data_IF_711520390291
#
_entry.id   IF_711520390291
#
_cell.length_a   1.000
_cell.length_b   1.000
_cell.length_c   1.000
_cell.angle_alpha   90.00
_cell.angle_beta   90.00
_cell.angle_gamma   90.00
#
_symmetry.space_group_name_H-M   'P 1'
#
loop_
_entity.id
_entity.type
_entity.pdbx_description
1 polymer ?
#
# COMPACT_ATOMS: atom_id res chain seq x y z
N UNK A 1 -24.55 37.31 21.60
CA UNK A 1 -23.45 37.08 21.96
C UNK A 1 -22.60 35.77 21.89
N UNK A 2 -22.91 35.40 23.45
CA UNK A 2 -22.51 33.88 23.64
C UNK A 2 -23.33 32.53 23.04
N UNK A 3 -24.23 32.71 22.44
CA UNK A 3 -25.01 31.72 21.12
C UNK A 3 -24.25 31.51 19.43
N UNK A 4 -23.47 33.02 19.39
CA UNK A 4 -22.94 32.93 18.32
C UNK A 4 -21.51 32.69 18.78
N UNK A 5 -21.03 32.84 19.69
CA UNK A 5 -19.38 32.25 20.12
C UNK A 5 -19.58 30.14 20.10
N UNK A 6 -20.47 30.06 21.15
CA UNK A 6 -20.72 28.75 21.45
C UNK A 6 -21.11 27.80 19.77
N UNK A 7 -21.90 28.44 18.53
CA UNK A 7 -22.25 28.08 17.35
C UNK A 7 -20.70 28.04 16.52
N UNK A 8 -20.07 29.20 16.90
CA UNK A 8 -18.21 29.46 16.05
C UNK A 8 -17.56 28.18 16.38
N UNK A 9 -17.44 28.20 18.19
CA UNK A 9 -16.95 27.31 18.77
C UNK A 9 -17.28 25.52 18.16
N UNK A 10 -18.30 25.88 18.14
CA UNK A 10 -18.77 24.14 17.63
C UNK A 10 -18.16 23.93 16.14
N UNK A 11 -18.27 24.94 15.09
CA UNK A 11 -17.98 24.75 13.78
C UNK A 11 -16.42 24.47 13.96
N UNK A 12 -15.50 25.09 14.95
CA UNK A 12 -14.34 24.62 14.83
C UNK A 12 -14.12 23.33 15.51
N UNK A 13 -14.45 22.84 16.45
CA UNK A 13 -14.55 21.19 16.78
C UNK A 13 -15.14 20.34 15.95
N UNK A 14 -15.54 20.18 14.43
CA UNK A 14 -15.84 19.55 13.66
C UNK A 14 -15.02 19.29 12.37
N UNK A 15 -13.44 20.92 12.59
CA UNK A 15 -12.31 20.72 11.68
C UNK A 15 -11.55 19.34 12.44
N UNK A 16 -12.29 17.80 12.84
CA UNK A 16 -10.71 16.94 12.61
C UNK A 16 -10.65 17.24 11.20
N UNK A 17 -9.24 16.63 11.04
CA UNK A 17 -8.37 16.80 9.80
C UNK A 17 -8.71 15.46 9.58
N UNK A 18 -9.49 15.09 8.47
CA UNK A 18 -9.92 13.89 7.69
C UNK A 18 -8.54 14.50 6.76
N UNK A 19 -8.05 13.25 6.44
CA UNK A 19 -7.20 13.06 5.66
C UNK A 19 -7.26 11.44 4.80
N UNK A 20 -8.36 11.75 3.76
CA UNK A 20 -8.78 10.52 3.25
C UNK A 20 -8.00 10.99 2.09
N UNK A 21 -7.13 9.77 1.88
CA UNK A 21 -6.84 9.28 0.94
C UNK A 21 -8.00 8.53 -0.45
N UNK A 22 -8.26 8.64 -1.26
CA UNK A 22 -8.95 8.02 -2.00
C UNK A 22 -8.79 7.48 -3.09
N UNK A 23 -9.33 6.22 -3.35
CA UNK A 23 -8.77 5.55 -4.53
C UNK A 23 -10.03 4.88 -5.49
N UNK A 24 -10.27 5.11 -6.66
CA UNK A 24 -10.91 4.20 -7.34
C UNK A 24 -10.25 2.73 -7.86
N UNK A 25 -10.90 1.79 -7.93
CA UNK A 25 -10.57 0.36 -8.56
C UNK A 25 -12.08 0.00 -9.88
N UNK A 26 -11.30 0.17 -10.72
CA UNK A 26 -12.50 -0.22 -12.29
C UNK A 26 -12.02 -1.52 -13.22
N UNK A 27 -13.08 -2.17 -12.63
CA UNK A 27 -12.91 -3.66 -13.56
C UNK A 27 -12.86 -3.02 -14.84
N UNK A 28 -12.76 -4.05 -15.43
CA UNK A 28 -12.28 -4.29 -17.30
C UNK A 28 -13.39 -4.31 -18.12
N UNK A 29 -14.69 -4.26 -17.71
CA UNK A 29 -15.95 -4.06 -18.29
C UNK A 29 -16.83 -2.88 -17.65
N UNK A 30 -15.95 -2.16 -16.92
CA UNK A 30 -17.15 -1.10 -16.42
C UNK A 30 -16.18 0.33 -16.70
N UNK A 31 -14.98 -0.23 -17.83
CA UNK A 31 -14.24 0.95 -18.73
C UNK A 31 -15.11 1.22 -19.59
N UNK A 32 -14.55 2.23 -20.34
CA UNK A 32 -14.84 2.18 -21.80
C UNK A 32 -13.99 1.53 -22.76
N UNK A 33 -12.87 1.35 -22.47
CA UNK A 33 -11.95 0.76 -23.12
C UNK A 33 -11.40 -0.81 -23.31
N UNK A 34 -12.08 -1.65 -22.00
CA UNK A 34 -11.97 -2.63 -21.65
C UNK A 34 -10.48 -2.73 -20.72
N UNK A 35 -9.69 -1.65 -20.26
CA UNK A 35 -8.48 -1.48 -19.45
C UNK A 35 -9.37 -2.11 -18.19
N UNK A 36 -8.35 -2.07 -17.02
CA UNK A 36 -8.47 -2.09 -15.69
C UNK A 36 -7.59 -0.79 -15.39
N UNK A 37 -8.49 -0.31 -14.15
CA UNK A 37 -7.95 1.07 -13.63
C UNK A 37 -7.81 1.04 -12.33
N UNK A 38 -6.82 1.89 -11.40
CA UNK A 38 -6.88 2.27 -10.53
C UNK A 38 -6.30 3.55 -9.97
N UNK A 39 -6.67 4.64 -9.70
CA UNK A 39 -6.30 5.79 -9.28
C UNK A 39 -5.94 5.91 -7.84
N UNK A 40 -5.11 7.15 -7.36
CA UNK A 40 -4.38 6.83 -5.72
C UNK A 40 -4.33 8.05 -6.01
N UNK A 41 -4.59 8.96 -4.89
CA UNK A 41 -4.78 10.47 -4.45
C UNK A 41 -4.31 10.43 -3.01
N UNK A 42 -3.36 10.13 -2.63
CA UNK A 42 -2.74 10.36 -1.36
C UNK A 42 -2.56 12.20 -0.89
N UNK A 43 -3.92 12.47 0.58
CA UNK A 43 -3.58 13.45 0.72
C UNK A 43 -2.94 13.87 2.08
N UNK A 44 -1.89 14.70 1.72
CA UNK A 44 -0.94 15.37 2.60
C UNK A 44 -0.65 16.97 2.05
N UNK A 45 0.20 17.09 3.68
CA UNK A 45 0.61 18.81 3.67
C UNK A 45 2.15 18.67 3.01
N UNK A 46 2.72 17.34 3.41
CA UNK A 46 4.38 17.66 3.71
C UNK A 46 5.33 16.60 2.33
N UNK A 47 4.08 15.34 1.65
CA UNK A 47 4.39 14.67 0.56
C UNK A 47 4.25 15.12 -0.91
N UNK A 48 5.39 14.86 -1.51
CA UNK A 48 5.18 15.10 -3.03
C UNK A 48 5.46 13.86 -3.67
N UNK A 49 4.28 14.30 -5.15
CA UNK A 49 4.44 13.01 -6.21
C UNK A 49 5.80 13.40 -6.46
N UNK A 50 6.66 12.28 -6.00
CA UNK A 50 7.83 12.02 -7.02
C UNK A 50 7.41 10.76 -7.84
N UNK A 51 7.87 11.16 -9.01
CA UNK A 51 8.13 9.48 -9.49
C UNK A 51 9.60 8.65 -10.10
N UNK A 52 9.17 7.59 -8.94
CA UNK A 52 10.53 7.37 -8.56
C UNK A 52 10.57 6.14 -9.47
N UNK A 53 11.86 5.73 -9.75
CA UNK A 53 12.33 4.49 -10.88
C UNK A 53 13.28 3.76 -9.94
N UNK A 54 13.30 2.37 -9.90
CA UNK A 54 14.08 1.45 -9.99
C UNK A 54 13.98 0.52 -11.18
N UNK A 55 15.10 0.53 -11.39
CA UNK A 55 15.48 -0.24 -12.74
C UNK A 55 15.43 -1.74 -12.66
N UNK A 56 15.28 -2.92 -13.27
CA UNK A 56 15.29 -3.85 -13.20
C UNK A 56 16.65 -4.23 -12.74
N UNK A 57 17.44 -5.34 -12.29
CA UNK A 57 18.40 -6.02 -12.17
C UNK A 57 18.51 -7.48 -11.46
N UNK A 58 19.49 -7.89 -12.17
CA UNK A 58 20.01 -9.30 -11.29
C UNK A 58 21.07 -8.92 -9.39
N UNK A 59 20.67 -10.00 -8.90
CA UNK A 59 21.50 -10.06 -7.78
C UNK A 59 22.01 -11.39 -7.83
N UNK A 60 23.06 -11.53 -6.84
CA UNK A 60 23.55 -12.95 -6.59
C UNK A 60 23.06 -13.55 -5.50
N UNK A 61 22.47 -14.96 -5.22
CA UNK A 61 22.62 -15.64 -3.88
C UNK A 61 23.05 -15.10 -3.10
N UNK A 62 22.16 -15.02 -1.87
CA UNK A 62 22.16 -14.56 -0.59
C UNK A 62 22.33 -12.97 -0.55
N UNK A 63 22.01 -12.09 -1.71
CA UNK A 63 22.16 -10.18 -1.22
C UNK A 63 20.89 -9.99 -0.35
N UNK A 64 21.07 -8.98 0.00
CA UNK A 64 20.63 -8.73 1.40
C UNK A 64 19.83 -7.17 0.71
N UNK A 65 18.54 -6.95 1.08
CA UNK A 65 17.79 -5.41 0.46
C UNK A 65 17.71 -5.14 1.94
N UNK A 66 18.52 -3.90 2.43
CA UNK A 66 18.16 -2.76 3.15
C UNK A 66 17.01 -2.34 2.99
N UNK A 67 15.59 -2.49 4.25
CA UNK A 67 14.11 -1.91 4.31
C UNK A 67 14.24 -0.62 5.27
N UNK A 68 13.99 0.39 4.23
CA UNK A 68 13.91 1.54 5.46
C UNK A 68 12.26 2.21 5.31
N UNK A 69 12.10 2.50 6.27
CA UNK A 69 10.54 3.08 6.81
C UNK A 69 10.05 4.14 5.47
N UNK A 70 9.14 3.85 5.01
CA UNK A 70 8.74 5.27 3.51
C UNK A 70 8.55 6.63 4.34
N UNK A 71 8.07 6.65 5.01
CA UNK A 71 7.67 8.27 5.42
C UNK A 71 9.14 9.03 6.33
N UNK A 72 9.51 8.34 6.79
CA UNK A 72 10.66 8.59 8.19
C UNK A 72 12.11 8.34 7.64
N UNK A 73 12.13 7.23 6.69
CA UNK A 73 13.47 6.45 6.40
C UNK A 73 14.27 5.94 7.42
N UNK A 74 13.62 5.67 8.48
CA UNK A 74 14.29 4.99 9.28
C UNK A 74 14.69 3.25 9.13
N UNK A 75 15.23 3.35 9.34
CA UNK A 75 16.14 1.67 8.92
C UNK A 75 15.53 0.81 9.85
N UNK A 76 15.02 -0.22 9.27
CA UNK A 76 14.22 -1.37 10.01
C UNK A 76 14.43 -2.73 9.71
N UNK A 77 15.60 -3.16 9.10
CA UNK A 77 16.24 -4.27 8.67
C UNK A 77 16.17 -5.07 7.52
N UNK A 78 16.70 -6.02 7.21
CA UNK A 78 16.94 -6.08 5.73
C UNK A 78 16.12 -7.77 5.70
N UNK A 79 16.19 -7.92 4.47
CA UNK A 79 15.60 -8.52 4.01
C UNK A 79 15.93 -9.78 3.03
N UNK A 80 15.62 -10.96 2.22
CA UNK A 80 16.37 -11.24 1.21
C UNK A 80 16.05 -11.27 0.06
N UNK A 81 17.06 -10.58 -1.66
CA UNK A 81 16.92 -9.77 -2.18
C UNK A 81 16.42 -11.15 -3.23
N UNK A 82 15.81 -10.94 -3.90
CA UNK A 82 15.05 -11.09 -4.82
C UNK A 82 16.34 -11.37 -6.33
N UNK A 83 16.68 -12.77 -6.58
CA UNK A 83 17.37 -12.78 -7.26
C UNK A 83 17.38 -11.94 -9.13
N UNK A 84 16.18 -11.38 -9.27
CA UNK A 84 16.19 -10.53 -10.44
C UNK A 84 15.06 -9.89 -10.22
N UNK A 85 14.74 -8.48 -10.39
CA UNK A 85 13.83 -7.44 -9.81
C UNK A 85 13.43 -6.72 -11.49
N UNK A 86 12.23 -6.46 -11.38
CA UNK A 86 11.65 -5.93 -12.38
C UNK A 86 11.49 -4.11 -12.35
N UNK A 87 11.65 -3.55 -13.67
CA UNK A 87 11.56 -2.03 -13.57
C UNK A 87 10.26 -2.03 -12.99
N UNK A 88 10.35 -0.44 -12.04
CA UNK A 88 9.43 -0.30 -11.34
C UNK A 88 9.14 1.13 -11.41
N UNK A 89 8.22 1.50 -12.11
CA UNK A 89 8.14 3.56 -12.15
C UNK A 89 7.16 3.55 -11.47
N UNK A 90 7.20 4.66 -10.25
CA UNK A 90 6.09 5.39 -9.28
C UNK A 90 5.67 4.09 -9.15
N UNK A 91 4.12 3.63 -8.93
CA UNK A 91 3.31 2.90 -8.61
C UNK A 91 2.89 1.74 -9.22
N UNK A 92 3.68 1.30 -10.71
CA UNK A 92 3.26 0.36 -12.19
C UNK A 92 4.89 0.36 -11.56
N UNK A 93 4.60 -1.36 -12.51
CA UNK A 93 6.11 -2.09 -12.93
C UNK A 93 5.75 -2.33 -14.51
N UNK A 94 6.91 -2.68 -15.50
CA UNK A 94 7.14 -3.29 -16.70
C UNK A 94 5.95 -4.42 -16.92
N UNK A 95 5.22 -5.33 -16.26
CA UNK A 95 4.16 -6.19 -16.82
C UNK A 95 2.82 -5.24 -16.38
N UNK A 96 2.77 -3.92 -16.04
CA UNK A 96 1.35 -3.30 -16.09
C UNK A 96 0.73 -3.66 -14.86
N UNK A 97 1.15 -4.07 -14.09
CA UNK A 97 0.96 -4.28 -12.46
C UNK A 97 1.31 -3.09 -11.85
N UNK A 98 -0.07 -2.65 -10.89
CA UNK A 98 -0.34 -1.46 -10.41
C UNK A 98 -0.58 -1.72 -8.80
N UNK A 99 0.03 -1.35 -7.64
CA UNK A 99 -0.26 -0.77 -6.06
C UNK A 99 -0.21 0.17 -5.85
N UNK A 100 -1.60 0.47 -5.42
CA UNK A 100 -1.60 2.04 -4.49
C UNK A 100 -2.42 1.39 -3.08
N UNK A 101 -1.87 2.33 -2.15
CA UNK A 101 -2.86 2.25 -0.79
C UNK A 101 -4.04 3.47 -0.90
N UNK A 102 -4.33 3.23 0.70
CA UNK A 102 -4.97 3.90 1.31
C UNK A 102 -4.99 3.60 3.01
N UNK A 103 -4.53 4.50 3.71
CA UNK A 103 -4.61 4.33 5.65
C UNK A 103 -5.49 4.31 6.11
N UNK A 104 -6.16 3.60 6.51
CA UNK A 104 -7.30 3.36 7.33
C UNK A 104 -6.91 3.07 8.95
N UNK A 105 -5.41 2.92 9.27
CA UNK A 105 -5.36 3.21 10.93
C UNK A 105 -5.66 1.88 11.68
N UNK A 106 -6.44 2.27 12.52
CA UNK A 106 -7.03 1.01 13.34
C UNK A 106 -6.37 0.88 14.22
N UNK A 107 -6.21 -0.05 15.41
CA UNK A 107 -5.52 0.24 16.62
C UNK A 107 -4.39 0.03 16.86
N UNK A 108 -3.58 0.81 17.23
CA UNK A 108 -2.19 1.35 17.36
C UNK A 108 -1.54 0.39 17.90
N UNK A 109 -1.99 -0.56 19.08
CA UNK A 109 -1.89 -1.96 19.87
C UNK A 109 -1.00 -2.47 18.82
N UNK A 110 -1.70 -3.08 17.60
CA UNK A 110 -1.57 -4.14 16.42
C UNK A 110 -0.43 -3.49 15.26
N UNK A 111 0.09 -2.32 15.76
CA UNK A 111 1.63 -2.01 14.95
C UNK A 111 2.85 -3.04 15.65
N UNK A 112 3.13 -3.51 14.71
CA UNK A 112 4.42 -4.46 15.37
C UNK A 112 5.97 -3.71 15.22
N UNK A 113 6.07 -2.67 16.29
CA UNK A 113 7.72 -2.07 15.94
C UNK A 113 8.52 -2.84 16.07
N UNK A 114 8.86 -3.92 15.73
CA UNK A 114 9.49 -5.27 15.24
C UNK A 114 9.74 -5.67 13.87
N UNK A 115 8.59 -4.73 13.09
CA UNK A 115 8.62 -5.76 11.89
C UNK A 115 9.41 -4.59 11.10
N UNK A 116 9.43 -5.61 10.07
CA UNK A 116 10.69 -5.09 8.76
C UNK A 116 10.14 -4.06 7.69
N UNK A 117 8.77 -4.39 7.39
CA UNK A 117 8.00 -4.51 6.19
C UNK A 117 6.67 -3.33 6.67
N UNK A 118 7.12 -2.29 6.47
CA UNK A 118 6.15 -1.40 6.74
C UNK A 118 5.23 -1.10 4.63
N UNK A 119 4.08 -0.34 4.73
CA UNK A 119 3.34 -0.39 3.43
C UNK A 119 4.32 0.02 2.54
N UNK A 120 5.12 0.83 2.61
CA UNK A 120 5.27 1.51 1.44
C UNK A 120 6.77 0.74 0.38
N UNK A 121 7.20 0.13 1.65
CA UNK A 121 8.41 -0.86 1.35
C UNK A 121 7.60 -1.80 0.60
N UNK A 122 6.93 -2.47 1.33
CA UNK A 122 5.86 -3.57 1.02
C UNK A 122 5.50 -3.55 -0.65
N UNK A 123 4.88 -2.29 -1.10
CA UNK A 123 4.51 -1.85 -2.39
C UNK A 123 5.52 -1.90 -3.78
N UNK A 124 6.54 -1.09 -3.43
CA UNK A 124 7.77 -1.17 -4.32
C UNK A 124 8.55 -2.83 -3.92
N UNK A 125 8.89 -2.91 -3.32
CA UNK A 125 9.70 -4.76 -3.25
C UNK A 125 8.77 -5.89 -4.03
N UNK A 126 7.49 -5.63 -3.66
CA UNK A 126 6.29 -6.43 -4.30
C UNK A 126 6.19 -6.15 -5.95
N UNK A 127 6.13 -5.08 -6.42
CA UNK A 127 6.31 -4.62 -7.70
C UNK A 127 7.66 -5.08 -8.58
N UNK A 128 8.49 -4.70 -7.87
CA UNK A 128 10.05 -5.55 -8.26
C UNK A 128 10.10 -7.02 -8.14
N UNK A 129 8.76 -7.56 -8.01
CA UNK A 129 8.75 -9.16 -7.90
C UNK A 129 7.92 -9.82 -8.45
N UNK A 130 6.36 -9.56 -8.92
CA UNK A 130 5.15 -9.54 -9.22
C UNK A 130 4.95 -8.86 -10.80
N UNK A 131 4.37 -10.10 -10.87
CA UNK A 131 3.60 -9.81 -12.94
C UNK A 131 2.59 -9.70 -12.65
N UNK A 132 1.34 -10.41 -11.60
CA UNK A 132 0.08 -9.69 -11.81
C UNK A 132 -0.34 -9.97 -10.12
N UNK A 133 -1.81 -9.43 -10.43
CA UNK A 133 -2.31 -9.40 -8.98
C UNK A 133 -2.19 -10.22 -8.24
N UNK A 134 -2.30 -11.54 -8.53
CA UNK A 134 -2.41 -12.74 -7.40
C UNK A 134 -0.96 -12.74 -6.76
N UNK A 135 0.18 -13.03 -7.99
CA UNK A 135 1.59 -13.06 -7.47
C UNK A 135 1.70 -12.00 -6.25
N UNK A 136 1.23 -10.70 -6.58
CA UNK A 136 1.47 -9.48 -5.57
C UNK A 136 0.79 -10.10 -4.80
N UNK A 137 -0.15 -10.14 -4.12
CA UNK A 137 -1.14 -10.67 -2.82
C UNK A 137 -0.47 -11.78 -2.17
N UNK A 138 0.30 -12.78 -3.44
CA UNK A 138 1.16 -14.01 -2.38
C UNK A 138 2.37 -13.14 -2.22
N UNK A 139 3.20 -12.66 -2.58
CA UNK A 139 4.34 -11.82 -2.14
C UNK A 139 4.19 -11.43 -0.92
N UNK A 140 3.53 -9.97 -0.62
CA UNK A 140 2.95 -9.32 0.28
C UNK A 140 2.62 -9.98 1.51
N UNK A 141 1.67 -11.47 1.34
CA UNK A 141 1.58 -11.60 2.77
C UNK A 141 2.60 -12.76 2.95
N UNK A 142 3.32 -13.23 2.28
CA UNK A 142 5.22 -13.41 2.62
C UNK A 142 6.01 -13.19 3.03
N UNK A 143 6.16 -11.77 2.33
CA UNK A 143 6.97 -10.81 3.40
C UNK A 143 6.53 -10.67 4.44
N UNK A 144 5.37 -10.04 4.88
CA UNK A 144 5.21 -10.03 6.60
C UNK A 144 4.71 -10.64 7.21
N UNK A 145 4.95 -12.30 6.64
CA UNK A 145 4.75 -13.16 7.26
C UNK A 145 6.21 -13.83 7.84
N UNK A 146 7.05 -13.67 6.51
CA UNK A 146 8.60 -13.57 7.14
C UNK A 146 8.72 -12.74 7.76
N UNK A 147 8.28 -11.54 7.78
CA UNK A 147 9.33 -10.67 8.24
C UNK A 147 8.89 -9.22 9.63
N UNK A 148 7.33 -9.85 9.24
CA UNK A 148 6.53 -8.65 10.25
C UNK A 148 6.15 -7.42 9.26
N UNK A 149 4.91 -6.70 10.14
CA UNK A 149 4.47 -5.64 9.37
C UNK A 149 4.30 -4.18 10.07
N UNK A 150 5.54 -3.65 10.03
CA UNK A 150 5.62 -2.52 10.83
C UNK A 150 4.54 -1.43 10.65
N UNK A 151 3.16 -1.34 9.42
CA UNK A 151 2.19 -0.06 9.86
C UNK A 151 1.45 -0.11 9.80
N UNK A 152 0.23 0.56 10.41
CA UNK A 152 -1.10 0.53 10.77
C UNK A 152 -1.88 -0.25 9.62
N UNK A 153 -3.13 0.09 10.00
CA UNK A 153 -4.08 -0.65 8.75
C UNK A 153 -4.34 -0.42 7.76
N UNK A 154 -4.01 -0.65 6.56
CA UNK A 154 -3.71 -0.48 5.17
C UNK A 154 -4.34 -1.06 4.07
N UNK A 155 -5.29 -0.50 2.98
CA UNK A 155 -6.63 -0.83 2.41
C UNK A 155 -5.23 -0.95 1.09
N UNK A 156 -4.76 -1.92 0.28
CA UNK A 156 -3.86 -1.84 -1.30
C UNK A 156 -5.23 -1.83 -2.17
N UNK A 157 -4.71 -1.41 -3.25
CA UNK A 157 -5.64 -1.39 -4.65
C UNK A 157 -4.79 -2.02 -5.27
N UNK A 158 -4.81 -2.95 -6.23
CA UNK A 158 -3.47 -4.38 -6.73
C UNK A 158 -4.56 -4.04 -8.16
N UNK A 159 -4.05 -3.78 -9.29
CA UNK A 159 -4.18 -3.84 -10.90
C UNK A 159 -3.34 -4.92 -11.75
N UNK A 160 -3.32 -5.67 -12.52
CA UNK A 160 -2.90 -5.93 -13.63
C UNK A 160 -3.87 -5.92 -14.93
N UNK A 161 -3.16 -6.17 -16.41
CA UNK A 161 -4.38 -6.06 -17.54
C UNK A 161 -5.39 -7.18 -17.10
N UNK A 162 -5.54 -7.38 -16.16
CA UNK A 162 -7.01 -8.74 -16.17
C UNK A 162 -8.04 -8.60 -14.93
N UNK A 163 -7.56 -8.24 -13.98
CA UNK A 163 -8.11 -8.05 -12.87
C UNK A 163 -7.75 -6.99 -11.70
N UNK A 164 -8.65 -6.60 -11.17
CA UNK A 164 -8.51 -5.46 -9.73
C UNK A 164 -9.10 -6.11 -8.38
N UNK A 165 -8.55 -5.66 -7.51
CA UNK A 165 -8.26 -6.43 -5.93
C UNK A 165 -8.10 -5.28 -4.93
N UNK A 166 -8.98 -5.06 -3.93
CA UNK A 166 -8.84 -4.67 -2.69
C UNK A 166 -7.98 -5.67 -1.94
N UNK A 167 -7.10 -5.71 -1.28
CA UNK A 167 -6.56 -6.11 0.17
C UNK A 167 -6.74 -5.33 1.05
N UNK A 168 -7.14 -5.42 2.38
CA UNK A 168 -6.65 -4.49 3.80
C UNK A 168 -5.99 -5.68 4.25
N UNK A 169 -5.45 -4.77 5.40
CA UNK A 169 -4.11 -5.78 5.95
C UNK A 169 -3.91 -5.02 7.34
N UNK A 170 -3.55 -5.27 8.20
CA UNK A 170 -3.32 -5.14 10.04
C UNK A 170 -2.29 -6.08 10.21
N UNK A 171 -1.56 -5.45 11.39
CA UNK A 171 -0.49 -6.03 11.97
C UNK A 171 -1.53 -6.96 12.96
N UNK A 172 -0.53 -7.44 13.81
CA UNK A 172 -0.90 -8.01 15.22
C UNK A 172 -0.47 -7.95 16.72
N UNK A 173 0.40 -7.06 16.67
CA UNK A 173 1.24 -6.32 16.87
C UNK A 173 2.65 -6.88 17.66
N UNK A 174 3.41 -6.24 18.72
CA UNK A 174 4.44 -6.51 18.85
C UNK A 174 4.31 -8.29 19.49
N UNK A 175 5.47 -8.65 19.27
CA UNK A 175 5.60 -10.32 19.19
C UNK A 175 4.79 -11.18 18.40
N UNK A 176 3.97 -10.60 18.23
CA UNK A 176 3.04 -11.08 16.93
C UNK A 176 2.95 -11.36 15.50
N UNK A 177 4.29 -11.95 14.72
CA UNK A 177 4.78 -11.70 13.36
C UNK A 177 3.44 -11.90 12.38
N UNK A 178 3.53 -11.14 11.21
CA UNK A 178 2.94 -11.14 10.36
C UNK A 178 1.55 -10.02 10.56
N UNK A 179 0.66 -10.19 9.50
CA UNK A 179 -0.44 -9.87 9.65
C UNK A 179 -2.15 -10.55 9.31
N UNK A 180 -2.76 -9.43 9.42
CA UNK A 180 -4.28 -10.43 9.86
C UNK A 180 -4.52 -9.67 8.33
N UNK A 181 -5.02 -10.18 6.85
CA UNK A 181 -5.36 -9.36 6.07
C UNK A 181 -6.45 -9.92 5.36
N UNK A 182 -7.22 -9.74 4.18
CA UNK A 182 -8.06 -10.16 3.63
C UNK A 182 -8.06 -9.37 2.20
N UNK A 183 -8.19 -10.74 1.46
CA UNK A 183 -8.04 -10.14 -0.54
C UNK A 183 -9.44 -9.75 -1.25
N UNK A 184 -9.82 -9.19 -1.69
CA UNK A 184 -11.89 -9.22 -2.42
C UNK A 184 -11.21 -8.60 -3.94
N UNK A 185 -10.97 -9.55 -5.09
CA UNK A 185 -11.48 -9.10 -6.25
C UNK A 185 -12.64 -8.60 -6.49
N UNK A 186 -12.23 -6.83 -7.45
CA UNK A 186 -13.65 -6.41 -7.95
C UNK A 186 -14.30 -6.76 -9.05
N UNK A 187 -15.11 -7.00 -9.29
CA UNK A 187 -16.12 -8.01 -10.27
C UNK A 187 -15.70 -7.27 -11.60
N UNK A 188 -16.12 -7.49 -12.72
CA UNK A 188 -15.19 -7.13 -13.77
C UNK A 188 -15.75 -5.76 -14.17
N UNK A 189 -17.43 -5.26 -14.16
CA UNK A 189 -18.42 -4.89 -14.21
C UNK A 189 -18.76 -3.82 -13.09
N UNK A 190 -18.22 -4.10 -12.00
CA UNK A 190 -18.08 -3.17 -10.97
C UNK A 190 -16.67 -2.10 -10.79
N UNK A 191 -17.13 -0.58 -10.08
CA UNK A 191 -16.59 -0.07 -9.93
C UNK A 191 -16.65 0.54 -8.14
N UNK A 192 -15.22 0.32 -7.71
CA UNK A 192 -15.33 0.29 -6.32
C UNK A 192 -14.65 1.85 -6.08
N UNK A 193 -15.07 1.96 -4.51
CA UNK A 193 -13.85 3.67 -4.06
C UNK A 193 -13.95 3.05 -2.70
#
# INVERSE_FOLDING_TARGET
MKKLLLTISALFITLTFIYPCTNFLVGKKASTDGSTIISYSADSYALYGELYHWAAKKYNPGEMLKVYEWDTHKYLGEIAQALQTYNVIGNMNEHQLAIAETTFGGRKELVDSTGIMDYGSLIYVTLQRAKNAREAIKIMTDLVAKYGYYSSGESFSIADPNEVWVMEMIGKGVGNKGAVWVAVRIPDDCISA
#
